data_IF_360389170356
#
_entry.id   IF_360389170356
#
_cell.length_a   1.000
_cell.length_b   1.000
_cell.length_c   1.000
_cell.angle_alpha   90.00
_cell.angle_beta   90.00
_cell.angle_gamma   90.00
#
_symmetry.space_group_name_H-M   'P 1'
#
loop_
_entity.id
_entity.type
_entity.pdbx_description
1 polymer ?
#
# COMPACT_ATOMS: atom_id res chain seq x y z
N UNK A 1 5.75 -1.45 4.67
CA UNK A 1 5.57 -0.63 3.40
C UNK A 1 6.59 1.31 3.57
N UNK A 2 6.63 1.50 5.03
CA UNK A 2 7.08 2.66 5.20
C UNK A 2 8.42 3.04 4.64
N UNK A 3 9.32 2.17 5.44
CA UNK A 3 10.42 2.18 4.52
C UNK A 3 10.78 2.07 3.37
N UNK A 4 9.94 0.65 2.39
CA UNK A 4 9.94 1.40 0.88
C UNK A 4 9.66 2.72 0.29
N UNK A 5 8.46 3.52 1.27
CA UNK A 5 7.61 4.38 0.24
C UNK A 5 8.38 5.92 0.67
N UNK A 6 9.14 5.97 1.83
CA UNK A 6 9.26 7.46 2.24
C UNK A 6 10.79 7.77 2.07
N UNK A 7 11.53 6.94 1.40
CA UNK A 7 13.11 7.29 0.64
C UNK A 7 12.83 7.66 -0.32
N UNK A 8 11.60 7.20 -1.41
CA UNK A 8 10.79 7.44 -2.75
C UNK A 8 10.56 9.06 -2.95
N UNK A 9 10.13 9.27 -1.76
CA UNK A 9 9.72 10.76 -1.71
C UNK A 9 10.60 11.44 -1.01
N UNK A 10 11.81 11.35 -0.79
CA UNK A 10 12.95 12.00 -0.41
C UNK A 10 12.63 12.41 1.52
N UNK A 11 11.40 11.95 2.02
CA UNK A 11 11.59 11.56 3.64
C UNK A 11 12.65 11.34 4.18
N UNK A 12 12.87 10.07 3.85
CA UNK A 12 13.73 9.30 4.71
C UNK A 12 15.26 8.91 3.22
N UNK A 13 16.48 8.44 4.41
CA UNK A 13 17.48 8.25 3.18
C UNK A 13 17.13 7.02 2.48
N UNK A 14 18.00 7.41 0.87
CA UNK A 14 18.01 6.66 -0.37
C UNK A 14 18.81 5.07 0.25
N UNK A 15 18.19 4.56 0.26
CA UNK A 15 19.40 3.15 0.51
C UNK A 15 18.56 1.65 -0.51
N UNK A 16 18.87 1.45 -1.47
CA UNK A 16 18.64 0.60 -2.23
C UNK A 16 18.47 -0.91 -2.00
N UNK A 17 19.29 -1.27 -1.21
CA UNK A 17 19.35 -2.48 -0.14
C UNK A 17 18.14 -2.59 0.93
N UNK A 18 17.78 -1.74 1.35
CA UNK A 18 16.91 -1.00 2.16
C UNK A 18 15.45 -1.24 1.54
N UNK A 19 15.76 -0.58 0.91
CA UNK A 19 14.25 -0.89 0.04
C UNK A 19 13.96 -1.80 -0.74
N UNK A 20 15.08 -3.10 -1.04
CA UNK A 20 14.27 -3.66 -1.65
C UNK A 20 14.04 -4.86 -0.53
N UNK A 21 14.73 -4.68 0.52
CA UNK A 21 14.08 -5.30 1.78
C UNK A 21 12.71 -5.14 2.34
N UNK A 22 12.54 -4.03 2.38
CA UNK A 22 11.37 -3.62 2.39
C UNK A 22 10.10 -3.97 1.72
N UNK A 23 10.81 -4.06 -0.08
CA UNK A 23 9.66 -4.56 -0.50
C UNK A 23 9.38 -6.03 -0.34
N UNK A 24 10.18 -6.90 -0.02
CA UNK A 24 10.48 -8.30 0.15
C UNK A 24 9.79 -8.46 1.38
N UNK A 25 9.78 -7.94 2.59
CA UNK A 25 8.79 -8.15 3.56
C UNK A 25 7.06 -7.59 3.64
N UNK A 26 7.21 -6.00 2.80
CA UNK A 26 5.71 -5.93 2.40
C UNK A 26 5.20 -7.40 1.57
N UNK A 27 5.56 -8.32 0.27
CA UNK A 27 5.14 -8.86 -0.30
C UNK A 27 5.42 -9.91 0.98
N UNK A 28 6.16 -10.36 1.43
CA UNK A 28 5.19 -11.34 2.79
C UNK A 28 4.45 -11.32 3.43
N UNK A 29 3.83 -9.44 4.03
CA UNK A 29 2.84 -9.51 4.74
C UNK A 29 1.62 -9.85 3.78
N UNK A 30 1.63 -8.95 2.60
CA UNK A 30 0.73 -9.17 1.42
C UNK A 30 0.26 -10.43 1.13
N UNK A 31 1.30 -11.56 0.94
CA UNK A 31 0.59 -13.40 0.30
C UNK A 31 0.03 -13.62 1.88
N UNK A 32 0.20 -13.26 2.84
CA UNK A 32 -0.68 -13.56 4.19
C UNK A 32 -2.36 -13.41 3.69
N UNK A 33 -2.20 -12.01 3.74
CA UNK A 33 -3.36 -11.51 3.13
C UNK A 33 -4.11 -11.95 1.69
N UNK A 34 -3.27 -12.15 1.01
CA UNK A 34 -3.59 -12.59 -0.54
C UNK A 34 -4.35 -14.47 -0.04
N UNK A 35 -3.85 -14.92 0.59
CA UNK A 35 -3.71 -16.44 1.29
C UNK A 35 -5.22 -16.35 1.66
N UNK A 36 -5.30 -15.40 2.90
CA UNK A 36 -6.44 -15.58 3.79
C UNK A 36 -8.04 -15.04 2.73
N UNK A 37 -7.36 -14.05 2.38
CA UNK A 37 -8.87 -13.80 1.29
C UNK A 37 -9.17 -14.51 0.09
N UNK A 38 -8.38 -15.91 -0.03
CA UNK A 38 -8.51 -16.77 -1.13
C UNK A 38 -10.06 -17.41 -1.78
N UNK A 39 -10.68 -17.84 -0.02
CA UNK A 39 -12.10 -18.35 0.04
C UNK A 39 -12.81 -17.25 0.96
N UNK A 40 -12.16 -15.79 1.07
CA UNK A 40 -13.36 -14.94 2.15
C UNK A 40 -13.43 -13.40 1.56
N UNK A 41 -14.45 -12.96 2.08
CA UNK A 41 -14.42 -11.60 0.94
C UNK A 41 -14.05 -10.57 2.07
N UNK A 42 -14.16 -10.74 2.85
CA UNK A 42 -13.76 -10.40 4.23
C UNK A 42 -12.69 -10.11 5.57
N UNK A 43 -11.83 -9.66 5.66
CA UNK A 43 -10.60 -10.03 6.84
C UNK A 43 -11.19 -10.94 7.93
N UNK A 44 -12.52 -10.40 8.32
CA UNK A 44 -12.77 -11.14 9.51
C UNK A 44 -14.02 -11.52 9.55
N UNK A 45 -14.79 -12.76 9.34
CA UNK A 45 -15.73 -12.99 9.44
C UNK A 45 -16.77 -13.05 8.07
N UNK A 46 -17.61 -13.89 8.07
CA UNK A 46 -18.50 -13.50 6.70
C UNK A 46 -19.42 -12.28 6.27
N UNK A 47 -19.19 -11.07 6.94
CA UNK A 47 -19.32 -9.65 6.88
C UNK A 47 -18.21 -8.37 7.08
N UNK A 48 -18.93 -7.51 6.39
CA UNK A 48 -17.89 -5.85 6.46
C UNK A 48 -17.40 -6.04 8.02
N UNK A 49 -16.15 -5.65 8.51
CA UNK A 49 -15.59 -5.14 9.85
C UNK A 49 -14.95 -3.99 9.65
N UNK A 50 -14.92 -3.80 11.11
CA UNK A 50 -13.59 -2.58 11.57
C UNK A 50 -12.02 -2.69 11.20
N UNK A 51 -12.08 -4.33 10.63
CA UNK A 51 -10.58 -5.11 10.70
C UNK A 51 -10.52 -4.02 8.97
N UNK A 52 -11.61 -4.51 8.30
CA UNK A 52 -11.62 -4.00 6.30
C UNK A 52 -11.43 -2.59 5.90
N UNK A 53 -11.81 -1.79 6.84
CA UNK A 53 -11.75 -0.58 6.91
C UNK A 53 -10.33 0.08 7.31
N UNK A 54 -10.06 -0.49 8.65
CA UNK A 54 -8.79 -0.08 8.80
C UNK A 54 -7.24 -0.57 8.13
N UNK A 55 -7.44 -1.93 7.29
CA UNK A 55 -6.84 -2.31 6.79
C UNK A 55 -6.34 -1.71 5.69
N UNK A 56 -7.64 -1.28 5.00
CA UNK A 56 -8.17 -0.78 3.83
C UNK A 56 -7.17 0.65 3.83
N UNK A 57 -7.58 1.46 4.70
CA UNK A 57 -6.89 2.72 5.38
C UNK A 57 -5.15 2.59 5.03
N UNK A 58 -4.69 1.70 6.07
CA UNK A 58 -3.18 1.34 6.43
C UNK A 58 -2.60 0.95 4.60
N UNK A 59 -3.42 0.33 4.14
CA UNK A 59 -2.25 0.37 3.12
C UNK A 59 -2.68 1.04 1.56
N UNK A 60 -3.74 1.85 1.96
CA UNK A 60 -3.89 3.06 0.62
C UNK A 60 -3.07 3.57 0.26
N UNK A 61 -1.74 3.93 0.96
CA UNK A 61 -0.70 4.45 0.41
C UNK A 61 0.09 3.26 -0.28
N UNK A 62 0.18 2.24 -0.04
CA UNK A 62 0.65 1.18 -1.04
C UNK A 62 -0.20 1.23 -2.16
N UNK A 63 -1.34 1.64 -2.55
CA UNK A 63 -1.83 1.62 -3.90
C UNK A 63 -1.53 2.91 -4.69
N UNK A 64 -1.62 3.94 -3.29
CA UNK A 64 -1.33 5.49 -4.09
C UNK A 64 0.21 5.75 -5.16
N UNK A 65 1.01 4.81 -4.45
CA UNK A 65 2.69 4.79 -4.69
C UNK A 65 3.43 4.14 -5.63
N UNK A 66 2.99 2.70 -4.94
CA UNK A 66 3.64 1.73 -5.28
C UNK A 66 3.56 0.06 -5.37
N UNK A 67 2.23 0.05 -5.40
CA UNK A 67 1.46 -1.42 -5.68
C UNK A 67 0.77 -1.19 -7.56
N UNK A 68 1.49 -0.85 -8.09
CA UNK A 68 1.26 -0.64 -9.49
C UNK A 68 0.56 -1.97 -10.29
N UNK A 69 0.24 -2.00 -11.33
CA UNK A 69 -0.71 -2.74 -12.20
C UNK A 69 0.07 -4.37 -11.95
N UNK A 70 1.53 -4.65 -12.24
CA UNK A 70 2.23 -5.83 -12.16
C UNK A 70 2.08 -6.07 -10.94
N UNK A 71 2.34 -5.54 -9.22
CA UNK A 71 2.07 -5.95 -8.50
C UNK A 71 0.33 -6.60 -8.05
N UNK A 72 -0.63 -5.68 -8.65
CA UNK A 72 -1.87 -5.89 -8.50
C UNK A 72 -2.21 -7.25 -9.09
N UNK A 73 -1.53 -7.69 -10.45
CA UNK A 73 -1.76 -8.60 -10.43
C UNK A 73 -1.53 -9.84 -9.85
N UNK A 74 -0.31 -9.62 -9.19
CA UNK A 74 0.08 -10.74 -8.43
C UNK A 74 -0.66 -11.15 -7.59
N UNK A 75 -1.15 -10.19 -6.54
CA UNK A 75 -1.98 -10.30 -5.76
C UNK A 75 -3.07 -9.90 -5.94
N UNK A 76 -4.41 -10.63 -6.62
CA UNK A 76 -6.09 -10.67 -7.52
C UNK A 76 -6.53 -10.64 -5.92
N UNK A 77 -6.12 -10.88 -5.00
CA UNK A 77 -7.43 -11.52 -3.69
C UNK A 77 -7.42 -9.98 -2.62
N UNK A 78 -6.22 -9.89 -2.73
CA UNK A 78 -5.81 -8.52 -1.82
C UNK A 78 -6.32 -7.42 -2.63
N UNK A 79 -6.00 -7.16 -4.11
CA UNK A 79 -6.78 -6.26 -4.87
C UNK A 79 -8.06 -6.13 -4.71
N UNK A 80 -8.91 -7.16 -5.00
CA UNK A 80 -10.29 -6.92 -5.04
C UNK A 80 -10.94 -6.68 -3.52
N UNK A 81 -10.04 -7.23 -2.65
CA UNK A 81 -10.45 -7.17 -1.68
C UNK A 81 -10.89 -5.28 -1.16
N UNK A 82 -9.99 -4.50 -1.50
CA UNK A 82 -9.31 -3.20 -1.59
C UNK A 82 -10.48 -2.28 -2.22
N UNK A 83 -10.18 -2.76 -3.65
CA UNK A 83 -11.16 -2.37 -4.50
C UNK A 83 -12.72 -2.33 -4.02
N UNK A 84 -13.19 -3.37 -3.52
CA UNK A 84 -14.42 -4.19 -2.83
C UNK A 84 -14.44 -2.95 -1.65
N UNK A 85 -13.60 -2.63 -0.80
CA UNK A 85 -13.95 -2.47 0.58
C UNK A 85 -13.66 -0.50 0.09
N UNK A 86 -12.72 -0.06 -0.61
CA UNK A 86 -13.26 1.40 -1.24
C UNK A 86 -14.13 1.75 -1.62
N UNK A 87 -15.02 0.88 -2.51
CA UNK A 87 -15.91 1.20 -3.38
C UNK A 87 -17.38 1.59 -2.20
N UNK A 88 -17.03 1.43 -0.96
CA UNK A 88 -18.30 1.69 -0.15
C UNK A 88 -18.57 3.27 0.12
N UNK A 89 -19.70 3.62 0.17
CA UNK A 89 -20.42 4.59 -0.32
C UNK A 89 -19.69 5.79 1.60
N UNK A 90 -19.52 4.55 2.41
CA UNK A 90 -19.34 5.17 3.92
C UNK A 90 -17.58 5.88 3.96
N UNK A 91 -17.00 4.66 3.07
CA UNK A 91 -15.47 5.08 2.73
C UNK A 91 -15.37 6.15 2.17
N UNK A 92 -15.98 6.09 0.64
CA UNK A 92 -16.10 7.24 -0.07
C UNK A 92 -16.32 8.72 0.69
N UNK A 93 -17.42 9.12 1.60
CA UNK A 93 -17.63 9.84 2.29
C UNK A 93 -16.87 10.19 2.83
N UNK A 94 -15.51 9.86 2.94
CA UNK A 94 -14.36 10.37 3.98
C UNK A 94 -12.97 10.00 2.88
N UNK A 95 -12.80 9.51 1.89
CA UNK A 95 -11.77 9.32 1.14
C UNK A 95 -12.56 9.57 -0.23
N UNK A 96 -13.04 10.34 -1.04
CA UNK A 96 -13.85 10.54 -2.05
C UNK A 96 -12.95 9.96 -3.21
N UNK A 97 -11.30 10.33 -2.90
CA UNK A 97 -10.65 9.90 -4.43
C UNK A 97 -9.20 9.12 -3.92
N UNK A 98 -9.90 7.91 -4.22
CA UNK A 98 -9.23 6.30 -4.28
C UNK A 98 -8.11 6.57 -5.63
N UNK A 99 -6.62 6.04 -5.07
CA UNK A 99 -5.87 6.51 -6.21
C UNK A 99 -5.33 5.10 -6.34
N UNK A 100 -4.78 4.91 -7.27
CA UNK A 100 -4.35 3.71 -7.58
C UNK A 100 -3.29 3.59 -8.61
N UNK A 101 -2.10 3.42 -8.44
CA UNK A 101 -1.27 3.45 -9.77
C UNK A 101 -0.60 2.68 -10.92
N UNK A 102 -0.70 3.03 -12.23
CA UNK A 102 -0.30 2.30 -13.06
C UNK A 102 1.28 1.61 -13.17
N UNK A 103 1.96 2.72 -12.34
CA UNK A 103 3.38 2.60 -12.41
C UNK A 103 3.86 2.74 -11.22
N UNK A 104 4.52 2.31 -10.27
CA UNK A 104 5.39 2.48 -8.92
C UNK A 104 6.10 3.93 -9.27
N UNK A 105 6.45 4.46 -7.68
CA UNK A 105 7.14 5.29 -8.17
C UNK A 105 8.14 4.90 -7.90
N UNK A 106 9.27 5.93 -8.63
CA UNK A 106 10.51 5.33 -8.98
C UNK A 106 11.67 6.41 -7.97
N UNK A 107 12.83 5.87 -7.89
CA UNK A 107 13.56 6.80 -7.46
C UNK A 107 13.28 8.36 -7.06
N UNK A 108 13.38 8.58 -5.77
CA UNK A 108 13.55 10.50 -5.61
C UNK A 108 14.16 11.20 -6.71
N UNK A 109 13.81 12.23 -7.01
CA UNK A 109 14.26 13.25 -7.83
C UNK A 109 15.28 13.69 -6.95
N UNK A 110 15.89 14.72 -8.07
CA UNK A 110 16.91 15.64 -7.32
C UNK A 110 16.51 16.44 -6.55
N UNK A 111 15.56 16.97 -7.06
CA UNK A 111 14.32 18.80 -6.04
C UNK A 111 13.63 17.80 -5.09
N UNK A 112 13.52 16.30 -4.87
CA UNK A 112 12.72 15.84 -3.53
C UNK A 112 13.67 15.15 -2.36
N UNK A 113 14.88 15.80 -2.58
CA UNK A 113 15.83 15.26 -1.77
C UNK A 113 15.76 16.46 -0.34
N UNK A 114 14.82 16.21 0.75
CA UNK A 114 14.61 16.84 2.00
C UNK A 114 16.08 17.14 2.72
N UNK A 115 16.56 18.53 3.16
CA UNK A 115 17.29 18.51 3.43
C UNK A 115 17.50 18.28 5.18
N UNK A 116 16.87 17.31 5.25
CA UNK A 116 16.38 17.11 6.97
C UNK A 116 17.03 15.94 7.33
N UNK A 117 18.10 16.06 8.13
CA UNK A 117 18.79 15.91 9.22
C UNK A 117 18.47 15.44 10.16
N UNK A 118 18.70 14.25 10.58
CA UNK A 118 17.77 13.77 12.09
C UNK A 118 18.18 14.91 13.23
N UNK A 119 19.43 15.63 13.07
CA UNK A 119 19.44 16.56 14.11
C UNK A 119 18.62 17.96 14.10
N UNK A 120 17.69 18.09 13.45
CA UNK A 120 16.68 19.54 13.02
C UNK A 120 15.26 18.83 13.77
#
# INVERSE_FOLDING_TARGET
MGAWILPLLGVAPYAPEGIEQAKKQTAQAIQIFENHLQDKRYLVADRLTLADLFCAGLVSFGFAKVFDKVWRARFPCFTAWYEMTTALDMYRAVVPNIVMVDTALGPPHPSMRGSYTADD
#
